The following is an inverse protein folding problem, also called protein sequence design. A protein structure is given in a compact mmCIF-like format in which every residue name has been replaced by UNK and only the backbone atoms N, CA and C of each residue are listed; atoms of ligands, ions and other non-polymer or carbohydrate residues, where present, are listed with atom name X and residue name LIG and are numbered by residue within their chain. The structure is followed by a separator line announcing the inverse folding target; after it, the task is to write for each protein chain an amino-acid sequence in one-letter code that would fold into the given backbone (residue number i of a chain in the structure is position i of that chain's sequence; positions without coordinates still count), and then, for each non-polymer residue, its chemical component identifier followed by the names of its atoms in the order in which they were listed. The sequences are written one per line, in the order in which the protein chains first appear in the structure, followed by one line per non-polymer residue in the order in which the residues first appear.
data_IF_018758714558
#
_entry.id   IF_018758714558
#
_cell.length_a   1.000
_cell.length_b   1.000
_cell.length_c   1.000
_cell.angle_alpha   90.00
_cell.angle_beta   90.00
_cell.angle_gamma   90.00
#
_symmetry.space_group_name_H-M   'P 1'
#
loop_
_entity.id
_entity.type
_entity.pdbx_description
1 polymer ?
#
# COMPACT_ATOMS: atom_id res chain seq x y z
N UNK A 1 -4.01 13.49 4.07
CA UNK A 1 -3.25 12.26 5.38
C UNK A 1 -3.90 11.41 5.65
N UNK A 2 -4.94 12.07 6.67
CA UNK A 2 -5.67 10.94 7.85
C UNK A 2 -6.25 9.87 6.50
N UNK A 3 -6.87 9.83 5.70
CA UNK A 3 -7.42 9.06 4.81
C UNK A 3 -6.15 8.07 4.39
N UNK A 4 -5.20 8.49 3.76
CA UNK A 4 -4.35 7.42 3.13
C UNK A 4 -3.55 6.53 4.18
N UNK A 5 -3.30 7.28 5.52
CA UNK A 5 -3.08 6.71 6.62
C UNK A 5 -3.87 5.69 7.27
N UNK A 6 -5.19 5.78 7.13
CA UNK A 6 -6.38 5.09 7.26
C UNK A 6 -5.86 3.73 6.49
N UNK A 7 -5.96 4.15 5.09
CA UNK A 7 -6.06 2.72 3.94
C UNK A 7 -4.87 2.04 4.16
N UNK A 8 -3.58 2.64 4.71
CA UNK A 8 -2.75 1.90 4.87
C UNK A 8 -2.79 1.09 5.93
N UNK A 9 -3.17 1.61 7.06
CA UNK A 9 -3.43 0.89 8.49
C UNK A 9 -4.35 -0.60 8.05
N UNK A 10 -5.73 -0.24 6.89
CA UNK A 10 -6.37 -1.88 6.94
C UNK A 10 -5.28 -2.27 5.62
N UNK A 11 -4.51 -1.82 4.94
CA UNK A 11 -3.59 -3.02 4.04
C UNK A 11 -2.63 -3.28 5.20
N UNK A 12 -2.38 -3.15 6.10
CA UNK A 12 -0.95 -3.51 6.92
C UNK A 12 -2.22 -4.59 8.07
N UNK A 13 -3.29 -4.64 8.28
CA UNK A 13 -3.98 -5.66 9.31
C UNK A 13 -4.49 -7.02 8.20
N UNK A 14 -4.26 -6.36 6.63
CA UNK A 14 -4.77 -8.31 5.69
C UNK A 14 -3.53 -8.35 5.33
N UNK A 15 -2.30 -7.85 5.63
CA UNK A 15 -1.45 -8.71 4.80
C UNK A 15 -0.94 -9.82 5.82
N UNK A 16 -0.58 -10.49 5.13
CA UNK A 16 -0.08 -12.21 5.50
C UNK A 16 0.82 -11.84 6.84
N UNK A 17 0.83 -12.62 7.81
CA UNK A 17 1.49 -12.65 8.85
C UNK A 17 3.28 -12.51 8.37
N UNK A 18 4.13 -12.74 9.57
CA UNK A 18 5.81 -12.39 8.82
C UNK A 18 5.91 -14.16 9.22
N UNK A 19 4.86 -15.02 9.79
CA UNK A 19 5.51 -16.58 10.22
C UNK A 19 5.31 -17.21 8.81
N UNK A 20 5.91 -17.82 8.89
CA UNK A 20 6.91 -19.10 7.97
C UNK A 20 8.20 -18.83 6.86
N UNK A 21 8.71 -17.14 6.83
CA UNK A 21 10.09 -17.01 6.40
C UNK A 21 9.70 -17.00 4.77
N UNK A 22 8.85 -17.08 4.17
CA UNK A 22 8.59 -17.10 3.04
C UNK A 22 8.63 -16.01 2.61
N UNK A 23 10.21 -15.86 1.77
CA UNK A 23 10.47 -14.31 1.32
C UNK A 23 9.51 -13.41 0.59
N UNK A 24 8.37 -13.99 0.44
CA UNK A 24 7.49 -13.60 -0.72
C UNK A 24 6.79 -12.52 0.59
N UNK A 25 6.18 -13.05 1.46
CA UNK A 25 5.58 -12.07 2.42
C UNK A 25 6.27 -11.07 3.18
N UNK A 26 7.98 -11.59 3.77
CA UNK A 26 8.98 -10.19 3.65
C UNK A 26 8.45 -8.93 2.90
N UNK A 27 8.79 -9.07 1.71
CA UNK A 27 8.95 -8.44 0.51
C UNK A 27 7.48 -7.24 0.43
N UNK A 28 6.29 -8.30 0.79
CA UNK A 28 4.80 -7.28 0.77
C UNK A 28 5.05 -6.27 2.15
N UNK A 29 5.79 -6.47 3.22
CA UNK A 29 5.74 -6.00 4.22
C UNK A 29 6.82 -4.64 4.70
N UNK A 30 7.65 -5.16 4.12
CA UNK A 30 9.11 -4.15 3.51
C UNK A 30 8.69 -3.01 2.33
N UNK A 31 7.45 -3.17 1.34
CA UNK A 31 7.26 -2.52 0.77
C UNK A 31 6.03 -1.63 1.20
N UNK A 32 5.31 -2.41 2.26
CA UNK A 32 4.18 -1.70 3.01
C UNK A 32 5.00 -0.43 3.90
N UNK A 33 6.11 -0.64 4.63
CA UNK A 33 7.36 0.19 5.34
C UNK A 33 7.65 0.82 4.73
N UNK A 34 7.71 0.90 3.60
CA UNK A 34 8.70 1.84 2.60
C UNK A 34 6.86 3.00 2.43
N UNK A 35 6.03 2.39 2.02
CA UNK A 35 4.68 3.72 1.96
C UNK A 35 4.41 4.06 3.05
N UNK A 36 4.31 3.82 4.30
CA UNK A 36 4.33 4.65 5.70
C UNK A 36 5.25 5.35 5.13
N UNK A 37 6.61 5.35 5.25
CA UNK A 37 8.12 6.12 5.31
C UNK A 37 7.89 7.14 4.10
N UNK A 38 7.03 6.96 2.66
CA UNK A 38 7.10 8.18 1.92
C UNK A 38 5.88 8.99 2.43
N UNK A 39 4.75 8.62 3.43
CA UNK A 39 3.60 9.32 3.77
C UNK A 39 3.97 10.49 4.92
N UNK A 40 4.47 9.63 5.46
CA UNK A 40 5.18 10.54 6.61
C UNK A 40 6.56 11.79 5.85
N UNK A 41 7.11 12.04 4.80
CA UNK A 41 7.54 12.55 3.87
C UNK A 41 6.94 14.03 3.59
N UNK A 42 5.37 12.92 2.94
CA UNK A 42 4.70 14.17 2.23
C UNK A 42 4.29 15.02 3.14
N UNK A 43 4.26 14.93 4.45
CA UNK A 43 4.16 16.09 5.36
C UNK A 43 5.22 16.96 5.72
N UNK A 44 6.12 16.74 5.47
CA UNK A 44 7.40 17.39 5.40
C UNK A 44 7.88 18.27 3.77
N UNK A 45 7.08 17.34 2.86
CA UNK A 45 7.18 17.59 1.38
C UNK A 45 7.21 18.55 0.58
N UNK A 46 7.91 19.91 -0.19
CA UNK A 46 7.66 20.78 -0.83
C UNK A 46 6.80 20.13 -1.83
N UNK A 47 6.75 19.20 -2.37
CA UNK A 47 5.64 18.87 -3.52
C UNK A 47 5.35 17.31 -2.40
N UNK A 48 3.75 17.56 -2.17
CA UNK A 48 3.49 15.90 -1.55
C UNK A 48 2.60 15.43 -3.00
N UNK A 49 2.20 15.87 -3.78
CA UNK A 49 1.47 15.35 -5.05
C UNK A 49 2.70 14.13 -5.82
N UNK A 50 3.95 14.61 -5.80
CA UNK A 50 4.88 13.82 -6.34
C UNK A 50 4.96 12.42 -5.19
N UNK A 51 5.10 12.32 -3.82
CA UNK A 51 4.91 11.36 -2.72
C UNK A 51 3.92 10.75 -3.15
N UNK A 52 2.41 11.24 -3.17
CA UNK A 52 1.10 10.54 -3.02
C UNK A 52 1.58 9.69 -4.51
N UNK A 53 2.04 10.26 -5.96
CA UNK A 53 2.11 9.32 -6.81
C UNK A 53 3.17 8.25 -6.92
N UNK A 54 4.05 8.60 -5.91
CA UNK A 54 5.41 7.01 -5.65
C UNK A 54 4.69 6.32 -4.45
N UNK A 55 3.64 6.61 -3.92
CA UNK A 55 2.79 5.64 -3.30
C UNK A 55 1.55 5.02 -3.57
N UNK A 56 1.08 5.33 -4.87
CA UNK A 56 0.45 4.94 -6.03
C UNK A 56 1.07 3.67 -6.88
N UNK A 57 2.58 4.36 -7.37
CA UNK A 57 2.99 2.64 -7.84
C UNK A 57 3.42 2.00 -7.01
N UNK A 58 3.46 2.07 -5.24
CA UNK A 58 4.29 1.00 -4.97
C UNK A 58 3.08 0.34 -4.29
N UNK A 59 1.73 1.00 -4.17
CA UNK A 59 0.71 -0.05 -3.74
C UNK A 59 -0.11 -1.03 -5.22
N UNK A 60 0.29 -0.57 -6.44
CA UNK A 60 0.40 -1.36 -7.73
C UNK A 60 1.51 -2.56 -7.58
N UNK A 61 2.72 -2.61 -7.28
CA UNK A 61 3.72 -3.07 -7.05
C UNK A 61 3.07 -4.46 -6.07
N UNK A 62 2.57 -3.83 -4.42
CA UNK A 62 2.29 -4.27 -3.89
C UNK A 62 1.04 -5.26 -3.85
N UNK A 63 0.19 -5.02 -5.11
CA UNK A 63 -0.73 -5.68 -5.58
C UNK A 63 -0.65 -7.10 -6.32
N UNK A 64 0.72 -6.88 -7.05
CA UNK A 64 1.30 -8.25 -7.69
C UNK A 64 2.29 -8.58 -7.07
N UNK A 65 2.81 -8.46 -6.19
CA UNK A 65 3.21 -9.23 -4.75
C UNK A 65 2.05 -10.02 -4.29
N UNK A 66 1.53 -9.47 -4.08
CA UNK A 66 -0.01 -9.75 -3.55
C UNK A 66 -0.57 -11.09 -3.94
N UNK A 67 -0.74 -10.87 -6.06
CA UNK A 67 -1.23 -11.52 -6.66
C UNK A 67 -0.36 -13.04 -6.72
N UNK A 68 0.79 -12.72 -6.69
CA UNK A 68 2.06 -13.67 -6.55
C UNK A 68 2.07 -14.30 -5.61
N UNK A 69 1.78 -15.00 -4.17
CA UNK A 69 1.66 -15.27 -3.34
C UNK A 69 1.20 -16.54 -3.03
N UNK A 70 0.93 -17.56 -3.90
CA UNK A 70 0.11 -18.98 -4.24
C UNK A 70 -0.95 -18.47 -4.88
N UNK A 71 -1.46 -19.12 -5.99
CA UNK A 71 -2.60 -19.32 -6.54
C UNK A 71 -3.63 -20.16 -5.92
N UNK A 72 -3.27 -21.01 -4.78
CA UNK A 72 -4.19 -21.49 -3.87
C UNK A 72 -4.82 -20.51 -2.45
N UNK A 73 -4.03 -19.53 -2.69
CA UNK A 73 -4.59 -18.72 -1.27
C UNK A 73 -4.77 -17.32 -2.23
N UNK A 74 -6.17 -17.17 -2.21
CA UNK A 74 -6.91 -16.34 -2.63
C UNK A 74 -6.25 -15.30 -1.67
N UNK A 75 -6.02 -14.15 -2.30
CA UNK A 75 -5.33 -12.84 -1.57
C UNK A 75 -6.70 -12.76 -0.88
N UNK A 76 -6.40 -11.82 0.62
CA UNK A 76 -7.38 -11.43 1.48
C UNK A 76 -8.32 -10.51 0.65
N UNK A 77 -9.48 -10.66 -0.04
CA UNK A 77 -10.68 -9.57 -0.71
C UNK A 77 -10.11 -8.60 0.37
N UNK A 78 -9.80 -8.40 1.29
CA UNK A 78 -9.95 -7.01 2.44
C UNK A 78 -8.19 -5.87 2.17
N UNK A 79 -7.45 -7.10 1.66
CA UNK A 79 -6.14 -6.50 1.23
C UNK A 79 -6.27 -6.04 -0.42
N UNK A 80 -7.19 -6.62 -1.16
CA UNK A 80 -7.24 -6.20 -2.01
C UNK A 80 -7.98 -4.58 -2.49
N UNK A 81 -8.95 -4.85 -1.69
CA UNK A 81 -9.86 -3.85 -1.44
C UNK A 81 -9.41 -2.44 -0.71
N UNK A 82 -9.01 -2.61 -0.14
CA UNK A 82 -8.21 -1.63 1.13
C UNK A 82 -7.09 -0.89 -0.20
N UNK A 83 -6.25 -1.73 -1.00
CA UNK A 83 -5.35 -1.00 -2.15
C UNK A 83 -6.51 -0.15 -2.87
N UNK A 84 -7.10 -0.61 -3.19
CA UNK A 84 -8.04 0.08 -4.45
C UNK A 84 -8.78 1.21 -3.39
N UNK A 85 -9.04 0.91 -2.43
CA UNK A 85 -9.32 2.53 -1.70
C UNK A 85 -8.15 3.33 -1.90
N UNK A 86 -7.13 2.94 -1.10
CA UNK A 86 -5.68 3.69 -1.17
C UNK A 86 -5.65 4.30 -2.71
N UNK A 87 -5.50 3.67 -3.51
CA UNK A 87 -5.75 4.21 -5.11
C UNK A 87 -6.53 5.13 -5.34
N UNK A 88 -7.94 5.05 -5.05
CA UNK A 88 -8.73 5.78 -5.11
C UNK A 88 -8.35 7.44 -4.17
N UNK A 89 -7.89 7.19 -3.12
CA UNK A 89 -7.58 8.06 -2.26
C UNK A 89 -6.22 9.01 -3.01
N UNK A 90 -5.51 8.56 -3.02
CA UNK A 90 -4.80 9.49 -3.66
C UNK A 90 -4.75 9.49 -5.12
N UNK A 91 -5.79 9.45 -6.09
CA UNK A 91 -6.35 10.05 -7.44
C UNK A 91 -6.93 11.25 -6.85
N UNK A 92 -7.36 10.94 -5.77
CA UNK A 92 -8.43 12.18 -5.33
C UNK A 92 -7.14 13.74 -4.64
N UNK A 93 -6.21 13.12 -4.26
CA UNK A 93 -5.03 13.78 -4.11
C UNK A 93 -4.29 14.49 -5.00
N UNK A 94 -3.85 13.94 -6.28
CA UNK A 94 -3.42 14.42 -7.29
C UNK A 94 -3.72 14.69 -8.31
N UNK A 95 -5.39 14.33 -8.76
CA UNK A 95 -5.81 15.31 -10.00
C UNK A 95 -6.95 16.16 -8.81
N UNK A 96 -6.87 17.66 -8.66
CA UNK A 96 -7.53 18.57 -8.40
C UNK A 96 -8.85 18.59 -9.20
N UNK A 97 -9.87 18.43 -9.33
CA UNK A 97 -11.15 18.21 -9.81
C UNK A 97 -11.12 19.77 -9.88
#
# INVERSE_FOLDING_TARGET
HELIQKDLNEIWEALPPEENGTPAYLRCRVLYGTMKTFLQKADMSSDPEKVYFEIKKMAKTLREYLQALSPEKSIPKQAVDALDELENTVMRLIVPG
#
